data_IF_094422390009
#
_entry.id   IF_094422390009
#
_cell.length_a   1.000
_cell.length_b   1.000
_cell.length_c   1.000
_cell.angle_alpha   90.00
_cell.angle_beta   90.00
_cell.angle_gamma   90.00
#
_symmetry.space_group_name_H-M   'P 1'
#
loop_
_entity.id
_entity.type
_entity.pdbx_description
1 polymer ?
#
# COMPACT_ATOMS: atom_id res chain seq x y z
N UNK A 1 7.43 6.27 10.09
CA UNK A 1 6.88 5.46 9.99
C UNK A 1 7.55 4.16 10.27
N UNK A 2 7.31 2.92 10.98
CA UNK A 2 7.79 1.68 10.85
C UNK A 2 6.69 0.78 11.39
N UNK A 3 7.46 -0.64 10.95
CA UNK A 3 6.62 -1.70 10.64
C UNK A 3 6.85 -2.31 12.15
N UNK A 4 5.56 -3.49 12.57
CA UNK A 4 5.67 -3.79 13.79
C UNK A 4 7.02 -4.77 14.62
N UNK A 5 8.12 -4.71 13.60
CA UNK A 5 9.48 -5.41 14.09
C UNK A 5 10.61 -3.90 14.22
N UNK A 6 10.00 -2.86 13.95
CA UNK A 6 11.13 -1.77 14.22
C UNK A 6 11.59 -1.50 13.07
N UNK A 7 11.57 -2.05 11.82
CA UNK A 7 12.41 -1.36 10.84
C UNK A 7 11.27 -0.34 9.53
N UNK A 8 12.45 0.89 9.28
CA UNK A 8 11.44 1.63 8.68
C UNK A 8 10.79 0.95 7.31
N UNK A 9 9.16 1.83 7.19
CA UNK A 9 8.42 1.93 5.76
C UNK A 9 8.84 2.46 4.46
N UNK A 10 9.33 1.83 3.82
CA UNK A 10 10.09 2.29 2.82
C UNK A 10 8.78 2.41 1.28
N UNK A 11 9.00 2.80 0.38
CA UNK A 11 8.45 3.42 -1.11
C UNK A 11 9.08 2.12 -1.67
N UNK A 12 8.00 1.47 -2.25
CA UNK A 12 8.06 0.22 -2.79
C UNK A 12 8.15 -1.33 -2.46
N UNK A 13 8.78 -0.99 -0.90
CA UNK A 13 8.26 -2.39 -0.15
C UNK A 13 7.31 -2.77 -0.23
N UNK A 14 7.73 -4.45 -0.64
CA UNK A 14 6.54 -5.53 -0.83
C UNK A 14 6.54 -6.24 0.29
N UNK A 15 4.72 -5.71 0.78
CA UNK A 15 4.64 -6.47 2.10
C UNK A 15 3.52 -7.81 1.85
N UNK A 16 3.56 -8.44 3.00
CA UNK A 16 2.14 -9.58 2.83
C UNK A 16 1.23 -9.04 3.80
N UNK A 17 -0.15 -8.95 3.56
CA UNK A 17 -1.49 -8.81 4.33
C UNK A 17 -2.47 -9.76 4.64
N UNK A 18 -3.38 -10.00 5.53
CA UNK A 18 -4.15 -10.96 6.11
C UNK A 18 -4.96 -11.16 4.74
N UNK A 19 -6.43 -11.79 4.06
CA UNK A 19 -7.35 -11.65 3.48
C UNK A 19 -7.78 -13.07 3.73
N UNK A 20 -9.13 -13.42 3.40
CA UNK A 20 -9.91 -14.37 3.74
C UNK A 20 -9.47 -15.69 3.11
N UNK A 21 -8.31 -16.31 2.34
CA UNK A 21 -8.44 -17.05 2.11
C UNK A 21 -6.54 -17.01 2.03
N UNK A 22 -5.69 -16.36 2.68
CA UNK A 22 -4.77 -16.74 3.06
C UNK A 22 -3.85 -14.67 3.23
N UNK A 23 -2.75 -14.97 2.64
CA UNK A 23 -2.02 -13.91 2.33
C UNK A 23 -1.93 -13.24 1.00
N UNK A 24 -2.40 -12.16 1.24
CA UNK A 24 -1.65 -11.32 -0.63
C UNK A 24 -0.93 -10.57 -0.53
N UNK A 25 -0.21 -10.38 -1.69
CA UNK A 25 1.20 -9.54 -2.16
C UNK A 25 0.87 -7.97 -2.38
N UNK A 26 1.32 -7.20 -1.77
CA UNK A 26 0.94 -5.89 -1.96
C UNK A 26 2.47 -4.67 -1.98
N UNK A 27 2.13 -3.89 -2.93
CA UNK A 27 3.73 -2.65 -2.74
C UNK A 27 3.30 -1.63 -2.33
N UNK A 28 4.17 -0.67 -1.18
CA UNK A 28 3.79 0.47 -0.50
C UNK A 28 4.09 1.35 -1.69
N UNK A 29 3.13 1.90 -1.81
CA UNK A 29 3.02 3.53 -3.24
C UNK A 29 3.32 4.60 -2.40
N UNK A 30 2.94 4.82 -1.15
CA UNK A 30 2.27 6.48 -0.33
C UNK A 30 2.60 6.04 1.10
N UNK A 31 2.86 6.89 1.67
CA UNK A 31 3.40 7.09 3.12
C UNK A 31 2.73 8.28 3.73
N UNK A 32 1.99 8.21 4.71
CA UNK A 32 0.99 8.97 5.43
C UNK A 32 1.67 10.03 5.91
N UNK A 33 2.96 9.65 6.39
CA UNK A 33 3.72 10.91 7.40
C UNK A 33 4.86 11.60 6.65
N UNK A 34 4.77 11.60 5.74
CA UNK A 34 5.90 12.06 4.61
C UNK A 34 5.25 12.70 3.13
N UNK A 35 3.91 11.88 3.28
CA UNK A 35 3.08 12.23 1.66
C UNK A 35 3.88 11.78 0.51
N UNK A 36 5.09 11.27 0.85
CA UNK A 36 6.33 10.53 -0.40
C UNK A 36 5.11 9.58 -0.60
N UNK A 37 5.19 9.63 -2.11
CA UNK A 37 4.46 8.32 -3.58
C UNK A 37 4.95 8.15 -4.57
N UNK A 38 5.05 7.15 -4.97
CA UNK A 38 5.45 6.50 -6.16
C UNK A 38 4.46 5.79 -7.40
N UNK A 39 4.63 6.04 -8.30
CA UNK A 39 3.75 5.26 -9.66
C UNK A 39 2.25 5.65 -9.35
N UNK A 40 1.48 6.27 -8.70
CA UNK A 40 0.15 6.94 -8.62
C UNK A 40 -0.35 6.94 -9.44
N UNK A 41 -1.39 6.57 -10.16
CA UNK A 41 -2.34 7.15 -11.19
C UNK A 41 -3.04 8.75 -10.76
N UNK A 42 -2.76 9.78 -11.17
CA UNK A 42 -2.62 11.33 -10.88
C UNK A 42 -4.40 11.43 -10.71
N UNK A 43 -5.38 11.15 -10.65
CA UNK A 43 -6.82 11.13 -9.87
C UNK A 43 -6.74 10.77 -9.16
N UNK A 44 -6.38 9.16 -8.58
CA UNK A 44 -6.29 8.51 -7.05
C UNK A 44 -5.50 9.50 -6.26
N UNK A 45 -4.13 10.29 -7.04
CA UNK A 45 -3.61 10.60 -5.71
C UNK A 45 -3.65 12.02 -5.71
N UNK A 46 -5.00 12.78 -6.58
CA UNK A 46 -5.52 13.75 -6.06
C UNK A 46 -6.16 14.00 -4.92
N UNK A 47 -7.30 12.53 -5.13
CA UNK A 47 -8.16 12.51 -4.47
C UNK A 47 -7.95 12.34 -3.29
N UNK A 48 -6.56 11.34 -2.54
CA UNK A 48 -6.08 10.87 -1.40
C UNK A 48 -5.34 12.25 -0.90
N UNK A 49 -4.78 13.24 -1.44
CA UNK A 49 -4.17 14.19 -0.98
C UNK A 49 -5.59 15.42 -0.54
N UNK A 50 -6.18 15.41 -1.28
CA UNK A 50 -7.44 16.57 -1.33
C UNK A 50 -8.51 16.22 -0.68
N UNK A 51 -9.33 14.69 -0.62
CA UNK A 51 -10.58 14.52 0.02
C UNK A 51 -10.57 13.27 0.96
N UNK A 52 -9.74 12.60 0.76
CA UNK A 52 -9.44 11.25 2.00
C UNK A 52 -8.21 11.44 2.87
N UNK A 53 -7.29 12.21 2.71
CA UNK A 53 -6.28 12.80 3.64
C UNK A 53 -5.49 12.13 4.33
N UNK A 54 -4.52 11.06 3.76
CA UNK A 54 -3.89 9.65 4.78
C UNK A 54 -3.72 10.36 5.50
N UNK A 55 -3.29 9.55 7.03
CA UNK A 55 -3.07 9.81 8.05
C UNK A 55 -1.84 9.43 8.26
N UNK A 56 -1.08 10.03 9.44
CA UNK A 56 0.62 10.16 9.69
C UNK A 56 0.94 8.57 9.61
N UNK A 57 -0.35 7.38 10.50
CA UNK A 57 0.05 6.13 10.19
C UNK A 57 -0.25 5.40 9.57
N UNK A 58 -0.75 5.43 8.20
CA UNK A 58 -1.53 5.37 7.31
C UNK A 58 -0.50 5.12 6.01
N UNK A 59 -0.76 3.76 5.76
CA UNK A 59 0.22 3.79 3.93
C UNK A 59 -0.92 3.84 3.04
N UNK A 60 -0.53 3.61 1.76
CA UNK A 60 -1.48 3.38 0.67
C UNK A 60 -0.27 2.08 -0.04
N UNK A 61 -1.23 1.34 -0.30
CA UNK A 61 -0.87 -0.31 -1.12
C UNK A 61 -1.43 -0.26 -2.25
N UNK A 62 -0.70 -0.83 -3.22
CA UNK A 62 -1.28 -1.76 -4.41
C UNK A 62 -0.76 -2.86 -4.42
N UNK A 63 -1.81 -3.34 -4.86
CA UNK A 63 -2.26 -5.13 -5.53
C UNK A 63 -1.22 -5.12 -6.87
N UNK A 64 0.15 -5.65 -5.88
CA UNK A 64 0.55 -6.90 -7.24
C UNK A 64 0.43 -7.67 -7.90
N UNK A 65 -0.99 -8.57 -7.29
CA UNK A 65 -1.46 -9.90 -7.83
C UNK A 65 -3.11 -9.12 -8.30
N UNK A 66 -3.49 -10.22 -8.86
CA UNK A 66 -5.17 -9.99 -8.79
C UNK A 66 -5.89 -9.36 -6.95
N UNK A 67 -6.40 -8.64 -7.24
CA UNK A 67 -7.06 -8.39 -6.36
C UNK A 67 -8.37 -9.01 -5.74
N UNK A 68 -7.96 -10.19 -4.31
CA UNK A 68 -8.88 -11.26 -4.10
C UNK A 68 -9.88 -11.25 -3.75
N UNK A 69 -10.31 -9.23 -3.47
CA UNK A 69 -11.93 -9.19 -2.76
C UNK A 69 -12.58 -8.64 -4.30
N UNK A 70 -11.96 -8.90 -5.50
CA UNK A 70 -12.48 -8.55 -6.89
C UNK A 70 -13.79 -9.35 -7.12
N UNK A 71 -14.95 -8.70 -7.33
CA UNK A 71 -16.46 -9.44 -7.45
C UNK A 71 -17.29 -8.69 -8.72
N UNK A 72 -17.83 -9.26 -9.21
CA UNK A 72 -18.95 -8.62 -10.29
C UNK A 72 -20.13 -8.54 -9.29
N UNK A 73 -20.71 -8.63 -8.29
CA UNK A 73 -21.82 -8.31 -7.68
C UNK A 73 -22.18 -7.05 -7.58
N UNK A 74 -23.29 -6.78 -8.18
CA UNK A 74 -23.62 -5.23 -8.24
C UNK A 74 -23.88 -4.55 -6.76
N UNK A 75 -24.37 -6.02 -6.05
CA UNK A 75 -24.91 -5.16 -4.58
C UNK A 75 -23.97 -4.88 -3.63
N UNK A 76 -22.81 -4.96 -3.98
CA UNK A 76 -21.47 -4.63 -3.28
C UNK A 76 -20.16 -3.63 -3.95
N UNK A 77 -19.83 -2.90 -2.95
CA UNK A 77 -18.96 -1.68 -3.77
C UNK A 77 -18.04 -2.10 -4.85
N UNK A 78 -17.28 -1.76 -5.60
CA UNK A 78 -16.64 -2.52 -6.28
C UNK A 78 -15.11 -1.91 -5.80
N UNK A 79 -14.82 -2.63 -5.52
CA UNK A 79 -12.81 -2.77 -4.89
C UNK A 79 -11.45 -2.08 -6.10
N UNK A 80 -10.69 -1.40 -5.49
CA UNK A 80 -10.27 -0.57 -6.29
C UNK A 80 -8.70 -1.45 -6.84
N UNK A 81 -7.49 -1.13 -7.15
CA UNK A 81 -6.32 -1.17 -7.12
C UNK A 81 -5.57 -1.03 -5.99
N UNK A 82 -6.39 -0.03 -4.96
CA UNK A 82 -5.11 0.71 -3.62
C UNK A 82 -6.13 0.06 -2.89
N UNK A 83 -5.13 0.44 -1.77
CA UNK A 83 -6.01 -0.10 -0.47
C UNK A 83 -5.46 0.71 0.57
N UNK A 84 -5.80 1.17 1.88
CA UNK A 84 -5.52 1.66 3.08
C UNK A 84 -4.95 1.36 4.23
N UNK A 85 -4.19 1.18 4.92
CA UNK A 85 -3.34 0.24 5.75
C UNK A 85 -3.08 1.23 7.02
N UNK A 86 -3.22 0.65 8.28
CA UNK A 86 -2.30 1.45 9.18
C UNK A 86 -0.70 0.74 9.11
N UNK A 87 -0.35 1.40 9.54
CA UNK A 87 1.36 0.95 10.15
C UNK A 87 1.54 -0.08 11.23
N UNK A 88 0.74 -1.07 11.02
CA UNK A 88 0.08 -2.12 12.49
C UNK A 88 1.12 -3.49 12.29
N UNK A 89 0.42 -4.45 13.17
CA UNK A 89 0.84 -5.65 13.25
C UNK A 89 1.12 -6.57 11.29
N UNK A 90 -0.12 -6.30 10.90
CA UNK A 90 -0.70 -6.73 9.93
C UNK A 90 0.09 -6.49 8.15
N UNK A 91 0.96 -5.59 8.61
CA UNK A 91 1.79 -5.10 7.41
C UNK A 91 2.77 -6.29 7.11
N UNK A 92 3.37 -7.38 7.01
CA UNK A 92 4.55 -8.08 7.43
C UNK A 92 5.56 -7.63 5.92
N UNK A 93 6.75 -7.04 6.24
CA UNK A 93 7.94 -6.84 5.06
C UNK A 93 8.18 -8.46 4.75
N UNK A 94 8.25 -8.58 3.07
CA UNK A 94 8.93 -9.33 2.38
C UNK A 94 9.77 -9.19 1.74
N UNK A 95 9.59 -8.29 1.46
CA UNK A 95 10.69 -7.56 0.47
C UNK A 95 11.39 -6.47 0.11
N UNK A 96 12.33 -5.90 0.28
CA UNK A 96 12.85 -4.23 0.36
C UNK A 96 13.54 -4.12 -0.91
N UNK A 97 12.93 -3.25 -2.40
CA UNK A 97 13.68 -3.43 -3.46
C UNK A 97 14.71 -2.68 -2.74
N UNK A 98 15.64 -3.13 -3.07
CA UNK A 98 17.16 -1.44 -3.07
C UNK A 98 16.92 -1.08 -3.63
N UNK A 99 16.71 0.18 -3.27
CA UNK A 99 16.43 1.36 -4.23
C UNK A 99 17.96 1.34 -5.14
N UNK A 100 17.30 1.04 -6.43
CA UNK A 100 17.81 1.26 -7.19
C UNK A 100 19.20 2.20 -7.29
N UNK A 101 20.63 1.52 -7.24
CA UNK A 101 21.37 2.14 -7.24
C UNK A 101 21.76 2.34 -8.51
N UNK A 102 21.51 3.89 -8.73
CA UNK A 102 21.78 4.69 -9.82
C UNK A 102 23.33 4.72 -9.74
N UNK A 103 24.33 3.83 -10.15
CA UNK A 103 25.52 3.81 -10.86
C UNK A 103 25.79 4.40 -11.76
N UNK A 104 26.78 5.76 -11.25
CA UNK A 104 27.28 6.16 -12.33
C UNK A 104 26.67 7.51 -12.98
#
# INVERSE_FOLDING_TARGET
MKYATGENIELGDVVLIPVPNGSARMKVVMLGDTQQHSELQSTFLKWVTTERKLEDDEVVLEWIDKNPFEHKDPNVAPVGKYMFSGADQYLVLVERNPASETHT
#
